data_IF_255932954305
#
_entry.id   IF_255932954305
#
_cell.length_a   1.000
_cell.length_b   1.000
_cell.length_c   1.000
_cell.angle_alpha   90.00
_cell.angle_beta   90.00
_cell.angle_gamma   90.00
#
_symmetry.space_group_name_H-M   'P 1'
#
loop_
_entity.id
_entity.type
_entity.pdbx_description
1 polymer ?
#
# COMPACT_ATOMS: atom_id res chain seq x y z
N UNK A 1 17.87 19.80 -10.33
CA UNK A 1 18.74 19.10 -9.31
C UNK A 1 17.75 17.37 -9.12
N UNK A 2 16.29 17.86 -9.45
CA UNK A 2 15.29 16.75 -9.52
C UNK A 2 15.70 15.30 -10.29
N UNK A 3 16.55 15.41 -11.00
CA UNK A 3 16.90 14.12 -11.80
C UNK A 3 18.30 13.05 -10.72
N UNK A 4 18.63 13.76 -10.03
CA UNK A 4 19.49 13.35 -9.05
C UNK A 4 18.92 12.90 -7.70
N UNK A 5 17.65 13.02 -7.01
CA UNK A 5 16.32 12.98 -6.27
C UNK A 5 15.81 11.88 -6.59
N UNK A 6 15.70 12.00 -7.98
CA UNK A 6 14.49 10.58 -8.63
C UNK A 6 15.63 9.51 -8.67
N UNK A 7 16.48 9.80 -8.64
CA UNK A 7 17.50 7.96 -9.17
C UNK A 7 18.09 7.58 -7.44
N UNK A 8 17.89 8.49 -6.46
CA UNK A 8 18.58 8.16 -5.37
C UNK A 8 16.92 7.61 -4.86
N UNK A 9 16.01 8.63 -4.93
CA UNK A 9 14.78 7.82 -4.19
C UNK A 9 14.49 5.97 -5.04
N UNK A 10 14.58 5.92 -6.01
CA UNK A 10 14.09 4.41 -6.86
C UNK A 10 15.08 3.46 -6.92
N UNK A 11 16.82 4.33 -6.46
CA UNK A 11 17.83 3.03 -5.92
C UNK A 11 17.39 2.01 -5.15
N UNK A 12 16.86 2.82 -4.05
CA UNK A 12 16.88 2.84 -2.43
C UNK A 12 16.03 1.40 -2.44
N UNK A 13 14.41 2.25 -3.10
CA UNK A 13 13.29 1.58 -2.67
C UNK A 13 13.11 0.19 -3.18
N UNK A 14 13.90 -0.43 -4.33
CA UNK A 14 14.34 -1.69 -4.64
C UNK A 14 15.53 -2.39 -3.78
N UNK A 15 16.21 -1.60 -2.79
CA UNK A 15 16.99 -1.64 -1.80
C UNK A 15 15.81 -2.52 -0.28
N UNK A 16 14.37 -1.39 0.20
CA UNK A 16 13.97 -2.00 1.16
C UNK A 16 13.00 -2.66 0.72
N UNK A 17 12.29 -2.74 -0.23
CA UNK A 17 11.38 -4.13 -0.66
C UNK A 17 11.59 -5.06 -0.15
N UNK A 18 12.78 -5.46 0.23
CA UNK A 18 13.35 -7.12 0.90
C UNK A 18 13.61 -7.09 2.31
N UNK A 19 12.59 -5.85 3.24
CA UNK A 19 12.86 -6.10 4.75
C UNK A 19 11.66 -6.45 5.16
N UNK A 20 10.74 -7.46 5.66
CA UNK A 20 9.64 -8.06 6.67
C UNK A 20 9.16 -6.81 7.22
N UNK A 21 8.40 -6.15 7.25
CA UNK A 21 7.05 -5.42 8.33
C UNK A 21 6.94 -6.42 9.50
N UNK A 22 7.73 -5.68 10.61
CA UNK A 22 6.92 -6.20 11.93
C UNK A 22 5.83 -5.65 11.95
N UNK A 23 4.64 -5.92 12.99
CA UNK A 23 3.87 -4.94 13.46
C UNK A 23 4.00 -4.75 14.63
N UNK A 24 3.63 -3.45 14.70
CA UNK A 24 3.51 -2.34 15.95
C UNK A 24 2.90 -2.76 17.25
N UNK A 25 4.00 -3.39 18.30
CA UNK A 25 3.45 -3.81 19.26
C UNK A 25 3.63 -1.90 21.12
N UNK A 26 1.58 -2.49 21.05
CA UNK A 26 1.80 -0.84 21.78
C UNK A 26 2.61 -0.87 23.58
N UNK A 27 3.54 0.00 23.82
CA UNK A 27 4.10 -0.14 24.64
C UNK A 27 2.85 0.65 26.24
N UNK A 28 3.12 -0.32 26.94
CA UNK A 28 2.35 0.27 28.60
C UNK A 28 3.29 -0.15 29.62
N UNK A 29 3.21 0.51 30.63
CA UNK A 29 4.54 0.87 31.64
C UNK A 29 4.77 0.10 32.39
N UNK A 30 5.87 0.31 32.78
CA UNK A 30 6.70 -1.03 34.00
C UNK A 30 6.13 -0.43 35.20
N UNK A 31 6.10 -1.82 36.28
CA UNK A 31 6.40 -1.47 37.56
C UNK A 31 7.39 -2.56 37.94
N UNK A 32 7.79 -1.65 38.77
CA UNK A 32 9.37 -2.33 39.58
C UNK A 32 9.10 -3.59 40.56
N UNK A 33 9.94 -4.68 40.73
CA UNK A 33 9.72 -5.83 41.66
C UNK A 33 10.91 -5.89 42.20
N UNK A 34 11.66 -5.73 42.85
CA UNK A 34 12.68 -5.58 44.11
C UNK A 34 13.16 -6.84 44.08
N UNK A 35 14.45 -7.55 44.23
CA UNK A 35 14.65 -8.88 44.39
C UNK A 35 14.94 -9.15 45.62
N UNK A 36 14.33 -10.65 45.77
CA UNK A 36 14.47 -11.43 47.09
C UNK A 36 14.39 -13.14 46.90
N UNK A 37 15.35 -13.54 47.15
CA UNK A 37 15.17 -15.43 47.39
C UNK A 37 16.20 -15.96 46.23
N UNK A 38 17.19 -15.99 45.69
CA UNK A 38 18.24 -16.86 45.35
C UNK A 38 18.84 -17.51 47.81
N UNK A 39 17.75 -18.84 47.46
CA UNK A 39 18.31 -20.10 48.21
C UNK A 39 17.36 -20.28 49.01
N UNK A 40 17.83 -21.47 49.41
CA UNK A 40 16.63 -23.04 49.18
C UNK A 40 16.55 -23.65 48.06
N UNK A 41 17.01 -25.00 47.51
CA UNK A 41 17.06 -25.74 47.82
C UNK A 41 18.02 -27.08 47.07
N UNK A 42 19.04 -27.38 47.23
CA UNK A 42 20.23 -28.21 46.51
C UNK A 42 19.22 -29.24 47.56
N UNK A 43 18.95 -30.11 46.83
CA UNK A 43 19.28 -32.16 46.92
C UNK A 43 18.17 -32.35 45.76
N UNK A 44 18.71 -32.78 44.79
CA UNK A 44 18.25 -34.23 44.64
C UNK A 44 19.08 -34.69 42.85
N UNK A 45 20.34 -35.30 43.55
CA UNK A 45 21.22 -35.80 42.53
C UNK A 45 20.31 -36.76 42.18
N UNK A 46 20.26 -37.04 40.27
CA UNK A 46 20.73 -38.38 39.35
C UNK A 46 19.36 -39.46 40.07
N UNK A 47 18.31 -39.10 39.02
CA UNK A 47 17.38 -40.54 38.39
C UNK A 47 17.02 -40.01 36.68
N UNK A 48 17.07 -40.43 35.83
CA UNK A 48 17.78 -40.55 34.44
C UNK A 48 16.06 -40.01 33.82
N UNK A 49 16.14 -38.52 32.82
CA UNK A 49 15.47 -38.75 32.06
C UNK A 49 15.83 -37.55 31.08
N UNK A 50 17.18 -38.16 29.87
CA UNK A 50 16.91 -37.69 28.87
C UNK A 50 15.66 -37.91 28.22
N UNK A 51 14.04 -37.03 28.40
CA UNK A 51 13.14 -37.14 27.62
C UNK A 51 13.09 -35.36 27.12
N UNK A 52 14.31 -35.39 25.85
CA UNK A 52 14.10 -34.47 24.69
C UNK A 52 12.68 -33.65 24.77
N UNK A 53 13.00 -32.36 24.76
CA UNK A 53 12.39 -31.58 24.47
C UNK A 53 12.32 -31.10 23.24
N UNK A 54 12.46 -32.74 22.04
CA UNK A 54 12.53 -32.54 20.54
C UNK A 54 11.06 -32.58 19.96
N UNK A 55 10.07 -32.76 20.54
CA UNK A 55 9.17 -33.00 19.85
C UNK A 55 8.47 -32.04 19.69
N UNK A 56 8.56 -30.61 19.90
CA UNK A 56 8.01 -28.75 19.46
C UNK A 56 8.46 -28.96 17.97
N UNK A 57 9.80 -28.88 18.02
CA UNK A 57 10.21 -27.95 16.72
C UNK A 57 10.36 -29.16 15.71
N UNK A 58 11.26 -30.39 16.05
CA UNK A 58 11.49 -31.29 15.13
C UNK A 58 9.40 -31.59 14.88
N UNK A 59 9.19 -31.91 15.25
CA UNK A 59 7.39 -32.21 15.37
C UNK A 59 7.20 -31.11 13.92
N UNK A 60 7.19 -29.89 14.04
CA UNK A 60 7.21 -28.48 13.80
C UNK A 60 7.46 -28.83 12.15
N UNK A 61 8.89 -29.09 11.90
CA UNK A 61 10.09 -29.16 10.94
C UNK A 61 9.21 -30.08 10.02
N UNK A 62 8.78 -31.29 10.34
CA UNK A 62 8.64 -32.47 9.64
C UNK A 62 7.28 -32.46 8.77
N UNK A 63 6.14 -31.13 9.71
CA UNK A 63 4.85 -30.96 8.80
C UNK A 63 4.84 -30.53 8.29
N UNK A 64 6.53 -29.27 8.33
CA UNK A 64 6.20 -28.37 6.78
C UNK A 64 6.95 -29.18 5.87
N UNK A 65 7.42 -29.86 6.13
CA UNK A 65 8.68 -31.19 5.17
C UNK A 65 7.54 -31.72 4.04
N UNK A 66 6.46 -32.42 5.31
CA UNK A 66 5.55 -33.39 4.80
C UNK A 66 4.71 -32.40 3.59
N UNK A 67 4.12 -31.38 4.23
CA UNK A 67 3.02 -30.02 3.02
C UNK A 67 4.19 -29.81 2.12
N UNK A 68 5.04 -29.37 2.11
CA UNK A 68 6.01 -29.11 0.75
C UNK A 68 6.35 -30.54 -0.25
N UNK A 69 6.34 -31.90 0.46
CA UNK A 69 6.07 -32.99 -0.29
C UNK A 69 4.67 -33.41 -1.19
N UNK A 70 4.06 -32.70 -0.36
CA UNK A 70 2.34 -32.45 -0.89
C UNK A 70 2.25 -31.78 -2.12
N UNK A 71 2.53 -30.45 -1.44
CA UNK A 71 2.67 -29.64 -2.62
C UNK A 71 3.24 -29.81 -3.90
N UNK A 72 4.42 -30.84 -3.78
CA UNK A 72 5.20 -31.48 -4.71
C UNK A 72 4.57 -32.59 -5.74
N UNK A 73 3.87 -33.16 -4.68
CA UNK A 73 3.07 -34.32 -5.57
C UNK A 73 1.99 -34.37 -6.61
N UNK A 74 1.04 -32.75 -5.80
CA UNK A 74 0.09 -32.48 -6.71
C UNK A 74 0.97 -31.14 -8.14
N UNK A 75 2.04 -30.96 -8.03
CA UNK A 75 2.84 -30.54 -9.25
C UNK A 75 2.78 -31.23 -10.17
N UNK A 76 3.55 -32.67 -9.81
CA UNK A 76 4.03 -33.16 -10.19
C UNK A 76 2.50 -34.18 -10.95
N UNK A 77 1.51 -34.62 -10.36
CA UNK A 77 0.05 -34.98 -10.83
C UNK A 77 -0.55 -33.55 -12.34
N UNK A 78 -0.21 -32.74 -12.03
CA UNK A 78 -0.55 -31.27 -13.10
C UNK A 78 -0.79 -32.13 -14.29
N UNK A 79 -2.10 -31.98 -14.87
CA UNK A 79 -1.75 -32.34 -16.29
C UNK A 79 -1.75 -31.30 -17.61
N UNK A 80 -1.59 -30.10 -17.06
CA UNK A 80 -1.50 -29.08 -17.93
C UNK A 80 -0.44 -27.85 -17.50
N UNK A 81 0.23 -27.02 -18.35
CA UNK A 81 1.26 -26.39 -18.26
C UNK A 81 0.26 -25.21 -17.31
N UNK A 82 -1.01 -25.32 -18.05
CA UNK A 82 -1.94 -24.13 -17.26
C UNK A 82 -2.20 -24.57 -15.38
N UNK A 83 -2.79 -25.20 -15.56
CA UNK A 83 -2.96 -25.91 -14.40
C UNK A 83 -1.71 -25.81 -13.21
N UNK A 84 -0.53 -26.16 -13.73
CA UNK A 84 1.07 -25.48 -13.06
C UNK A 84 1.09 -24.02 -12.88
N UNK A 85 0.70 -23.88 -13.50
CA UNK A 85 1.08 -21.67 -13.39
C UNK A 85 -0.03 -21.19 -12.68
N UNK A 86 -1.35 -21.65 -12.72
CA UNK A 86 -2.28 -21.83 -11.22
C UNK A 86 -2.03 -21.98 -9.98
N UNK A 87 -1.52 -23.04 -9.99
CA UNK A 87 -0.63 -23.98 -8.87
C UNK A 87 0.60 -22.95 -8.08
N UNK A 88 1.44 -22.72 -8.74
CA UNK A 88 2.31 -22.14 -8.91
C UNK A 88 2.22 -20.21 -8.14
N UNK A 89 0.84 -20.08 -8.78
CA UNK A 89 0.03 -18.27 -8.79
C UNK A 89 -0.83 -18.60 -7.06
N UNK A 90 -1.09 -19.51 -7.00
CA UNK A 90 -1.72 -19.82 -5.43
C UNK A 90 -1.24 -20.21 -4.56
N UNK A 91 0.18 -20.57 -4.71
CA UNK A 91 1.36 -20.93 -3.37
C UNK A 91 2.49 -20.15 -3.49
N UNK A 92 2.78 -18.91 -4.14
CA UNK A 92 3.71 -18.22 -4.77
C UNK A 92 4.75 -18.19 -3.26
N UNK A 93 4.16 -18.17 -2.14
CA UNK A 93 4.91 -17.76 -0.87
C UNK A 93 5.46 -19.27 -0.19
N UNK A 94 5.58 -20.44 -0.95
CA UNK A 94 5.64 -21.69 -0.62
C UNK A 94 6.75 -21.77 -0.80
N UNK A 95 7.35 -21.18 -2.33
CA UNK A 95 8.90 -21.27 -2.88
C UNK A 95 10.20 -20.62 -2.55
N UNK A 96 10.32 -20.97 -0.68
CA UNK A 96 11.37 -20.87 -0.67
C UNK A 96 12.60 -21.25 -0.49
N UNK A 97 13.75 -21.47 -0.22
CA UNK A 97 14.72 -22.22 0.17
C UNK A 97 14.88 -23.44 0.61
N UNK A 98 13.60 -23.58 1.36
CA UNK A 98 13.49 -25.14 2.00
C UNK A 98 12.31 -25.80 0.90
N UNK A 99 11.54 -25.53 0.25
CA UNK A 99 10.96 -25.75 -1.19
C UNK A 99 11.86 -26.36 -1.85
N UNK A 100 13.03 -25.93 -2.33
CA UNK A 100 14.13 -25.86 -3.29
C UNK A 100 14.82 -27.62 -2.45
N UNK A 101 15.10 -27.18 -1.49
CA UNK A 101 15.77 -28.08 -0.21
C UNK A 101 15.09 -29.67 -0.40
N UNK A 102 13.70 -29.22 -0.74
CA UNK A 102 12.77 -31.04 -0.60
C UNK A 102 12.92 -31.54 -2.02
N UNK A 103 12.96 -30.44 -2.79
CA UNK A 103 12.62 -30.73 -4.50
C UNK A 103 14.43 -31.92 -4.59
N UNK A 104 15.58 -31.12 -3.99
CA UNK A 104 16.69 -32.05 -4.02
C UNK A 104 16.54 -33.46 -3.36
N UNK A 105 16.12 -33.40 -2.46
CA UNK A 105 16.44 -34.43 -1.38
C UNK A 105 15.23 -35.27 -1.67
N UNK A 106 13.98 -34.95 -2.66
CA UNK A 106 13.46 -36.21 -3.27
C UNK A 106 14.07 -36.71 -4.49
N UNK A 107 14.95 -35.70 -5.31
CA UNK A 107 15.70 -35.75 -6.00
C UNK A 107 16.68 -36.88 -6.18
N UNK A 108 17.41 -37.15 -4.91
CA UNK A 108 18.28 -38.09 -3.86
C UNK A 108 17.81 -39.11 -4.17
N UNK A 109 16.24 -39.54 -3.29
CA UNK A 109 15.39 -40.48 -2.84
C UNK A 109 15.25 -41.21 -4.14
N UNK A 110 14.93 -40.44 -5.29
CA UNK A 110 14.85 -41.33 -6.65
C UNK A 110 15.45 -42.60 -7.09
N UNK A 111 14.88 -43.48 -7.10
CA UNK A 111 15.62 -44.76 -8.17
C UNK A 111 15.42 -44.90 -9.47
N UNK A 112 14.49 -44.16 -10.49
CA UNK A 112 14.30 -44.25 -11.43
C UNK A 112 14.72 -42.98 -12.19
N UNK A 113 15.34 -42.83 -13.18
CA UNK A 113 16.26 -41.66 -13.36
C UNK A 113 14.50 -41.13 -14.90
N UNK A 114 13.90 -42.13 -15.21
CA UNK A 114 12.58 -41.25 -15.78
C UNK A 114 11.82 -40.68 -14.87
N UNK A 115 11.63 -40.89 -13.21
CA UNK A 115 11.18 -40.08 -12.54
C UNK A 115 11.74 -39.20 -12.04
N UNK A 116 13.06 -38.73 -11.78
CA UNK A 116 13.77 -37.62 -11.52
C UNK A 116 13.94 -36.99 -12.89
N UNK A 117 13.90 -37.19 -14.19
CA UNK A 117 13.50 -36.16 -14.85
C UNK A 117 12.45 -35.80 -15.08
N UNK A 118 11.14 -36.44 -14.84
CA UNK A 118 9.59 -35.21 -14.81
C UNK A 118 9.62 -34.31 -13.56
N UNK A 119 10.50 -34.78 -12.09
CA UNK A 119 10.74 -33.95 -10.90
C UNK A 119 11.70 -33.18 -11.65
N UNK A 120 12.67 -32.91 -11.78
CA UNK A 120 13.40 -32.08 -12.32
C UNK A 120 12.50 -31.01 -13.45
N UNK A 121 12.08 -31.38 -14.54
CA UNK A 121 11.05 -30.69 -15.38
C UNK A 121 9.97 -29.88 -14.72
N UNK A 122 9.32 -29.90 -13.89
CA UNK A 122 8.29 -29.44 -12.79
C UNK A 122 9.23 -28.43 -12.02
N UNK A 123 10.33 -28.64 -11.63
CA UNK A 123 11.33 -27.69 -10.66
C UNK A 123 11.49 -26.71 -11.87
N UNK A 124 12.35 -26.87 -13.07
CA UNK A 124 12.82 -26.17 -13.91
C UNK A 124 11.33 -24.95 -14.35
N UNK A 125 10.48 -25.68 -14.49
CA UNK A 125 8.89 -24.91 -14.95
C UNK A 125 8.53 -24.04 -14.18
N UNK A 126 8.75 -24.62 -12.84
CA UNK A 126 8.10 -23.71 -11.31
C UNK A 126 9.00 -22.44 -11.32
N UNK A 127 10.70 -22.98 -11.23
CA UNK A 127 11.21 -21.56 -11.27
C UNK A 127 11.15 -20.72 -12.07
N UNK A 128 11.31 -21.15 -13.44
CA UNK A 128 10.26 -19.56 -14.23
C UNK A 128 9.41 -19.51 -14.55
N UNK A 129 8.25 -19.83 -13.63
CA UNK A 129 6.94 -19.47 -13.20
C UNK A 129 6.96 -18.19 -12.28
N UNK A 130 8.05 -18.57 -11.32
CA UNK A 130 8.34 -17.98 -10.17
C UNK A 130 8.87 -16.97 -10.42
N UNK A 131 9.78 -16.53 -11.21
CA UNK A 131 10.47 -15.94 -11.72
C UNK A 131 9.77 -14.85 -12.33
N UNK A 132 9.24 -15.27 -13.69
CA UNK A 132 7.78 -13.98 -14.48
C UNK A 132 6.95 -13.70 -13.53
N UNK A 133 6.30 -14.24 -12.48
CA UNK A 133 5.58 -13.44 -11.42
C UNK A 133 6.36 -11.95 -10.91
N UNK A 134 7.65 -12.71 -10.18
CA UNK A 134 8.30 -11.70 -9.61
C UNK A 134 8.86 -10.88 -10.60
N UNK A 135 8.97 -11.08 -11.96
CA UNK A 135 9.80 -9.97 -12.84
C UNK A 135 8.30 -8.86 -13.05
N UNK A 136 7.23 -9.86 -13.66
CA UNK A 136 5.80 -9.17 -13.90
C UNK A 136 5.50 -8.36 -12.65
N UNK A 137 5.75 -8.48 -11.44
CA UNK A 137 5.42 -7.40 -9.91
C UNK A 137 6.37 -6.69 -10.05
N UNK A 138 7.90 -6.56 -10.12
CA UNK A 138 8.85 -5.92 -10.49
C UNK A 138 8.50 -4.86 -11.47
N UNK A 139 7.74 -5.43 -12.57
CA UNK A 139 7.56 -4.38 -13.78
C UNK A 139 6.47 -3.45 -13.35
N UNK A 140 5.76 -4.04 -12.78
CA UNK A 140 4.35 -3.37 -12.63
C UNK A 140 4.57 -2.33 -11.68
N UNK A 141 5.39 -2.23 -10.59
CA UNK A 141 6.08 -1.37 -9.09
C UNK A 141 6.54 -0.53 -10.14
N UNK A 142 7.65 -0.88 -11.14
CA UNK A 142 8.62 0.22 -12.04
C UNK A 142 7.09 1.44 -12.99
N UNK A 143 6.68 0.23 -13.76
CA UNK A 143 5.91 1.17 -14.46
C UNK A 143 4.97 2.23 -13.76
N UNK A 144 4.65 1.97 -12.34
CA UNK A 144 3.56 2.71 -11.43
C UNK A 144 4.26 3.86 -10.93
N UNK A 145 5.73 3.82 -10.72
CA UNK A 145 6.33 4.39 -10.23
C UNK A 145 7.02 5.47 -11.62
N UNK A 146 6.99 5.13 -13.33
CA UNK A 146 7.36 5.52 -13.73
C UNK A 146 5.77 6.93 -14.20
N UNK A 147 4.67 6.54 -13.95
CA UNK A 147 3.77 7.24 -13.85
C UNK A 147 3.93 8.58 -12.64
N UNK A 148 4.20 7.80 -11.68
CA UNK A 148 4.21 8.83 -10.70
C UNK A 148 5.44 10.12 -10.62
N UNK A 149 6.60 9.54 -11.50
CA UNK A 149 7.40 10.87 -12.13
C UNK A 149 6.54 11.53 -13.04
N UNK A 150 6.01 10.85 -14.23
CA UNK A 150 5.39 11.95 -15.16
C UNK A 150 4.45 12.74 -14.61
N UNK A 151 3.46 12.24 -13.64
CA UNK A 151 2.80 13.63 -12.75
C UNK A 151 3.43 14.09 -11.90
N UNK A 152 4.83 14.08 -11.09
CA UNK A 152 5.34 14.81 -10.62
C UNK A 152 5.84 15.96 -11.34
N UNK A 153 6.73 15.39 -12.51
CA UNK A 153 7.39 16.15 -13.79
C UNK A 153 6.34 17.66 -14.21
N UNK A 154 5.04 17.20 -14.28
CA UNK A 154 3.67 18.23 -15.05
C UNK A 154 3.50 19.53 -14.06
N UNK A 155 4.03 19.13 -12.55
CA UNK A 155 4.11 20.40 -11.29
C UNK A 155 5.36 21.07 -11.54
N UNK A 156 6.07 20.48 -12.54
CA UNK A 156 7.60 21.16 -12.54
C UNK A 156 7.62 22.26 -13.55
N UNK A 157 8.58 23.39 -13.04
CA UNK A 157 8.65 24.67 -14.07
C UNK A 157 9.80 24.05 -15.23
N UNK A 158 9.76 25.11 -16.36
CA UNK A 158 10.68 25.01 -16.99
C UNK A 158 12.19 24.21 -17.19
N UNK A 159 12.44 25.07 -15.66
CA UNK A 159 13.68 24.57 -15.28
C UNK A 159 13.67 23.40 -14.58
N UNK A 160 12.78 22.47 -14.37
CA UNK A 160 12.64 21.17 -13.64
C UNK A 160 12.74 21.47 -12.23
N UNK A 161 12.09 22.58 -11.92
CA UNK A 161 12.13 22.82 -10.24
C UNK A 161 10.73 23.42 -9.68
N UNK A 162 10.26 23.11 -8.81
CA UNK A 162 9.00 22.75 -8.11
C UNK A 162 9.11 24.39 -7.18
N UNK A 163 7.61 24.92 -6.95
CA UNK A 163 7.69 25.82 -6.05
C UNK A 163 6.52 25.35 -5.14
N UNK A 164 6.38 25.74 -4.12
CA UNK A 164 4.96 25.20 -3.24
C UNK A 164 4.72 26.84 -2.63
N UNK A 165 3.18 27.02 -2.24
CA UNK A 165 2.32 26.76 -3.45
C UNK A 165 2.19 26.26 -4.90
N UNK A 166 1.95 25.58 -5.33
CA UNK A 166 1.98 25.90 -7.12
C UNK A 166 1.17 26.47 -7.74
N UNK A 167 1.38 27.20 -9.17
CA UNK A 167 0.45 27.81 -9.23
C UNK A 167 -0.69 27.34 -10.42
N UNK A 168 -1.60 27.98 -10.85
CA UNK A 168 -2.65 27.73 -11.45
C UNK A 168 -2.63 26.90 -12.60
N UNK A 169 -1.43 27.47 -13.16
CA UNK A 169 -1.00 26.70 -14.46
C UNK A 169 0.02 24.97 -14.19
N UNK A 170 0.49 25.49 -13.21
CA UNK A 170 1.06 23.93 -12.46
C UNK A 170 -0.40 23.03 -12.20
N UNK A 171 -0.96 22.86 -11.55
CA UNK A 171 -2.18 22.57 -10.96
C UNK A 171 -2.74 21.78 -12.11
N UNK A 172 -3.01 22.70 -13.52
CA UNK A 172 -4.28 22.48 -14.77
C UNK A 172 -3.43 21.41 -15.43
N UNK A 173 -1.52 21.35 -15.30
CA UNK A 173 -0.52 20.81 -16.15
C UNK A 173 -0.66 19.52 -14.98
N UNK A 174 -0.65 19.09 -13.92
CA UNK A 174 -1.15 17.91 -13.00
C UNK A 174 -2.19 17.30 -13.31
N UNK A 175 -3.35 17.87 -13.43
CA UNK A 175 -4.49 17.60 -13.92
C UNK A 175 -4.66 16.90 -14.74
N UNK A 176 -4.46 17.63 -15.89
CA UNK A 176 -4.05 17.06 -16.92
C UNK A 176 -3.09 15.63 -17.23
N UNK A 177 -2.08 15.56 -16.58
CA UNK A 177 -1.29 14.36 -16.16
C UNK A 177 -2.04 13.47 -15.82
N UNK A 178 -2.95 13.51 -14.80
CA UNK A 178 -3.47 12.82 -13.87
C UNK A 178 -4.63 12.18 -14.76
N UNK A 179 -5.20 12.79 -15.69
CA UNK A 179 -6.36 12.48 -16.53
C UNK A 179 -5.76 11.86 -17.65
N UNK A 180 -4.37 11.88 -18.29
CA UNK A 180 -3.62 11.45 -19.16
C UNK A 180 -3.24 10.12 -18.79
N UNK A 181 -3.02 9.86 -17.27
CA UNK A 181 -3.03 8.30 -16.82
C UNK A 181 -4.02 7.86 -16.10
N UNK A 182 -5.32 8.03 -16.69
CA UNK A 182 -6.22 7.67 -15.57
C UNK A 182 -6.84 6.19 -15.55
N UNK A 183 -6.14 5.74 -16.74
CA UNK A 183 -6.59 3.95 -16.19
C UNK A 183 -5.21 3.18 -15.47
N UNK A 184 -4.33 3.93 -15.02
CA UNK A 184 -3.11 3.77 -14.36
C UNK A 184 -2.99 4.40 -13.14
N UNK A 185 -4.13 5.24 -12.62
CA UNK A 185 -4.08 5.41 -11.41
C UNK A 185 -4.93 4.60 -10.52
N UNK A 186 -4.24 3.52 -9.96
CA UNK A 186 -4.63 2.14 -9.41
C UNK A 186 -4.11 2.31 -7.83
N UNK A 187 -3.64 1.44 -7.15
CA UNK A 187 -3.77 0.99 -6.34
C UNK A 187 -1.93 1.09 -6.08
N UNK A 188 -1.34 0.29 -6.81
CA UNK A 188 -0.11 0.07 -7.60
C UNK A 188 0.93 1.88 -7.03
N UNK A 189 0.12 2.77 -7.48
CA UNK A 189 0.09 3.88 -7.88
C UNK A 189 0.51 4.88 -6.88
N UNK A 190 -0.90 5.14 -5.89
CA UNK A 190 -0.97 5.08 -4.97
C UNK A 190 0.17 4.62 -3.46
N UNK A 191 0.06 3.08 -3.76
CA UNK A 191 1.31 2.23 -2.85
C UNK A 191 2.48 3.58 -2.92
N UNK A 192 3.29 3.40 -4.44
CA UNK A 192 4.42 4.28 -4.53
C UNK A 192 4.33 5.58 -3.60
N UNK A 193 2.75 6.63 -3.60
CA UNK A 193 3.35 7.81 -3.60
C UNK A 193 3.51 7.66 -2.11
N UNK A 194 2.79 6.90 -1.65
CA UNK A 194 2.63 7.07 0.40
C UNK A 194 4.35 6.03 0.54
N UNK A 195 4.77 5.29 0.33
CA UNK A 195 6.23 4.63 0.00
C UNK A 195 7.53 5.65 -0.07
N UNK A 196 6.70 6.39 -0.91
CA UNK A 196 7.78 8.22 -1.78
C UNK A 196 7.56 9.43 -0.53
N UNK A 197 6.37 9.22 -0.14
CA UNK A 197 6.47 10.38 1.09
C UNK A 197 6.81 9.61 2.08
N UNK A 198 7.08 8.50 2.65
CA UNK A 198 7.35 8.18 3.94
C UNK A 198 9.15 7.98 3.31
N UNK A 199 9.53 8.11 2.99
CA UNK A 199 11.10 8.13 2.74
C UNK A 199 11.27 9.73 2.78
N UNK A 200 10.53 10.29 1.79
CA UNK A 200 10.87 11.97 1.97
C UNK A 200 10.90 12.41 3.10
N UNK A 201 9.68 11.76 3.95
CA UNK A 201 9.95 12.29 5.44
C UNK A 201 11.06 12.12 6.22
N UNK A 202 11.36 10.21 5.83
CA UNK A 202 12.74 10.34 6.50
C UNK A 202 14.17 10.99 6.33
N UNK A 203 14.16 11.24 5.26
CA UNK A 203 14.97 12.01 4.54
C UNK A 203 14.91 13.19 4.72
N UNK A 204 13.96 14.17 5.55
CA UNK A 204 13.68 15.38 5.94
C UNK A 204 13.34 16.40 4.22
N UNK A 205 13.10 15.72 3.45
CA UNK A 205 12.92 16.52 2.15
C UNK A 205 11.51 17.15 1.75
N UNK A 206 10.83 18.05 3.04
CA UNK A 206 9.60 18.45 3.19
C UNK A 206 8.61 19.05 2.07
N UNK A 207 9.76 19.53 1.05
CA UNK A 207 9.07 20.26 -0.15
C UNK A 207 8.77 18.98 -1.01
N UNK A 208 9.26 17.93 -1.17
CA UNK A 208 8.72 16.87 -1.86
C UNK A 208 7.32 15.85 -1.06
N UNK A 209 7.72 15.95 0.60
CA UNK A 209 6.07 15.36 1.13
C UNK A 209 5.29 16.58 1.02
N UNK A 210 5.14 17.75 0.43
CA UNK A 210 4.41 18.35 -0.13
C UNK A 210 3.35 18.27 -1.33
N UNK A 211 4.91 18.21 -1.79
CA UNK A 211 4.38 17.92 -3.24
C UNK A 211 3.66 16.93 -3.79
N UNK A 212 3.78 15.53 -3.10
CA UNK A 212 3.08 14.03 -3.20
C UNK A 212 1.70 14.44 -2.43
N UNK A 213 1.52 15.26 -1.57
CA UNK A 213 0.58 15.74 -0.62
C UNK A 213 -0.30 16.30 -1.45
N UNK A 214 0.13 17.40 -2.46
CA UNK A 214 -0.91 17.92 -3.73
C UNK A 214 -1.53 17.05 -4.88
N UNK A 215 -0.42 16.43 -4.79
CA UNK A 215 -0.66 15.02 -6.55
C UNK A 215 -1.76 14.32 -5.55
N UNK A 216 -2.08 13.66 -4.62
CA UNK A 216 -3.05 13.14 -3.90
C UNK A 216 -4.24 13.86 -3.23
N UNK A 217 -3.95 14.92 -3.22
CA UNK A 217 -5.33 16.11 -3.24
C UNK A 217 -5.55 16.17 -4.68
N UNK A 218 -5.35 16.21 -5.45
CA UNK A 218 -5.88 16.47 -6.65
C UNK A 218 -5.99 14.97 -8.03
N UNK A 219 -5.66 14.02 -7.43
CA UNK A 219 -6.03 12.66 -6.97
C UNK A 219 -7.29 12.17 -6.76
N UNK A 220 -7.62 12.94 -5.42
CA UNK A 220 -8.93 12.79 -4.06
C UNK A 220 -10.05 14.01 -5.65
N UNK A 221 -9.59 15.07 -5.92
CA UNK A 221 -10.64 15.88 -6.25
C UNK A 221 -10.81 15.33 -7.72
N UNK A 222 -10.44 14.52 -8.49
CA UNK A 222 -10.47 13.52 -9.96
C UNK A 222 -11.49 12.62 -9.73
N UNK A 223 -11.10 12.14 -8.53
CA UNK A 223 -11.56 10.56 -8.22
C UNK A 223 -12.74 10.98 -7.75
N UNK A 224 -13.15 11.83 -7.00
CA UNK A 224 -14.57 12.28 -6.38
C UNK A 224 -15.74 13.21 -6.97
N UNK A 225 -15.28 13.63 -8.26
CA UNK A 225 -15.54 14.62 -9.41
C UNK A 225 -17.23 13.65 -9.74
N UNK A 226 -18.34 14.65 -9.41
CA UNK A 226 -19.17 13.93 -9.41
C UNK A 226 -20.24 15.21 -10.52
N UNK A 227 -21.17 14.04 -11.13
CA UNK A 227 -21.73 14.22 -12.62
C UNK A 227 -22.93 16.09 -11.92
N UNK A 228 -23.12 16.42 -10.70
CA UNK A 228 -24.03 16.70 -10.57
C UNK A 228 -23.60 18.46 -10.42
N UNK A 229 -23.97 19.37 -11.45
CA UNK A 229 -24.02 20.29 -11.43
C UNK A 229 -24.34 22.06 -11.13
N UNK A 230 -25.80 21.60 -10.17
CA UNK A 230 -26.69 22.35 -9.40
C UNK A 230 -27.01 22.51 -7.97
N UNK A 231 -27.53 23.12 -7.53
CA UNK A 231 -27.82 23.29 -5.82
C UNK A 231 -27.30 22.03 -4.97
N UNK A 232 -26.77 21.80 -4.03
CA UNK A 232 -26.01 21.69 -3.07
C UNK A 232 -25.19 20.73 -3.38
N UNK A 233 -25.32 19.72 -4.04
CA UNK A 233 -24.81 19.07 -4.93
C UNK A 233 -23.32 19.22 -5.83
N UNK A 234 -24.27 20.15 -6.74
CA UNK A 234 -23.49 21.04 -7.75
C UNK A 234 -22.60 21.85 -6.74
N UNK A 235 -22.59 22.34 -5.59
CA UNK A 235 -21.92 23.13 -4.96
C UNK A 235 -20.68 22.58 -4.25
N UNK A 236 -21.37 21.80 -3.64
CA UNK A 236 -20.13 20.46 -3.01
C UNK A 236 -19.08 19.94 -4.36
N UNK A 237 -19.63 19.30 -5.18
CA UNK A 237 -18.97 19.26 -6.48
C UNK A 237 -17.96 20.63 -6.62
N UNK A 238 -17.98 21.52 -7.22
CA UNK A 238 -17.41 22.74 -7.19
C UNK A 238 -16.38 22.68 -5.90
N UNK A 239 -16.48 22.68 -4.62
CA UNK A 239 -15.85 22.26 -3.89
C UNK A 239 -14.73 21.14 -4.09
N UNK A 240 -15.17 20.18 -4.18
CA UNK A 240 -14.17 19.23 -4.32
C UNK A 240 -13.48 19.37 -5.45
N UNK A 241 -13.53 19.91 -6.43
CA UNK A 241 -12.79 20.24 -7.79
C UNK A 241 -12.07 21.13 -7.41
N UNK A 242 -12.32 22.17 -6.68
CA UNK A 242 -11.47 23.31 -6.25
C UNK A 242 -9.72 22.79 -5.60
N UNK A 243 -9.84 23.98 -5.66
CA UNK A 243 -8.33 24.20 -5.02
C UNK A 243 -8.76 24.48 -3.36
N UNK A 244 -7.80 23.96 -2.41
CA UNK A 244 -7.82 24.67 -1.10
C UNK A 244 -8.47 25.78 -0.59
N UNK A 245 -7.65 27.14 -1.50
CA UNK A 245 -7.60 28.32 -1.16
C UNK A 245 -9.06 28.92 -1.75
N UNK A 246 -9.88 27.77 -2.40
CA UNK A 246 -11.35 28.44 -3.36
C UNK A 246 -12.09 27.96 -2.30
N UNK A 247 -12.01 27.08 -1.28
CA UNK A 247 -13.63 26.50 -0.75
C UNK A 247 -14.10 27.27 0.00
N UNK A 248 -13.83 28.22 1.16
CA UNK A 248 -13.86 28.90 1.86
C UNK A 248 -15.10 30.07 1.07
N UNK A 249 -14.25 30.69 -0.07
CA UNK A 249 -15.27 31.75 -0.98
C UNK A 249 -16.12 30.95 -1.31
N UNK A 250 -16.22 29.62 -2.53
CA UNK A 250 -17.44 29.02 -2.81
C UNK A 250 -18.46 29.17 -1.82
N UNK A 251 -18.00 28.72 -0.31
CA UNK A 251 -19.16 28.17 0.17
C UNK A 251 -19.68 29.41 0.89
N UNK A 252 -18.55 30.39 1.29
CA UNK A 252 -19.41 31.81 1.59
C UNK A 252 -20.35 32.24 0.35
N UNK A 253 -20.03 31.90 -0.96
CA UNK A 253 -20.73 33.10 -2.02
C UNK A 253 -22.32 32.13 -2.05
N UNK A 254 -22.06 30.69 -1.99
CA UNK A 254 -23.24 29.98 -2.15
C UNK A 254 -24.28 30.06 -1.03
N UNK A 255 -23.60 30.56 0.20
CA UNK A 255 -24.60 30.67 1.81
C UNK A 255 -24.71 32.12 1.46
N UNK A 256 -24.55 32.88 1.07
CA UNK A 256 -24.86 34.20 1.07
C UNK A 256 -26.11 34.58 -0.15
N UNK A 257 -26.23 33.69 -1.03
CA UNK A 257 -26.78 33.38 -2.34
C UNK A 257 -28.31 32.77 -1.57
N UNK A 258 -28.15 32.05 -0.64
CA UNK A 258 -29.29 30.99 -0.12
C UNK A 258 -29.41 29.87 -0.28
N UNK A 259 -27.95 29.58 -1.55
CA UNK A 259 -28.48 27.84 -2.34
C UNK A 259 -27.98 27.32 -1.65
N UNK A 260 -27.17 27.53 -0.49
CA UNK A 260 -26.90 26.16 0.23
C UNK A 260 -27.27 26.83 2.06
N UNK A 261 -27.31 25.92 2.66
CA UNK A 261 -27.51 26.09 4.20
C UNK A 261 -26.60 24.89 5.15
N UNK A 262 -25.81 25.03 5.71
CA UNK A 262 -25.16 24.06 6.48
C UNK A 262 -25.66 22.80 6.72
N UNK A 263 -27.30 22.67 7.08
CA UNK A 263 -27.57 21.21 7.07
C UNK A 263 -27.49 20.77 5.93
N UNK A 264 -28.19 21.37 4.69
CA UNK A 264 -28.09 20.52 3.66
C UNK A 264 -26.63 20.37 3.09
N UNK A 265 -25.57 21.41 3.23
CA UNK A 265 -24.23 21.18 2.95
C UNK A 265 -23.54 19.57 3.53
N UNK A 266 -23.86 19.60 4.87
CA UNK A 266 -23.22 18.35 5.58
C UNK A 266 -24.33 17.02 5.48
N UNK A 267 -25.34 17.08 4.98
CA UNK A 267 -26.23 16.38 4.12
C UNK A 267 -25.50 15.19 3.48
N UNK A 268 -25.45 15.96 2.35
CA UNK A 268 -24.84 15.66 0.77
C UNK A 268 -23.46 15.27 1.15
N UNK A 269 -22.76 16.11 1.96
CA UNK A 269 -21.19 15.40 2.12
C UNK A 269 -21.24 14.55 2.96
N UNK A 270 -21.79 14.40 3.80
CA UNK A 270 -21.88 13.12 4.88
C UNK A 270 -22.56 11.83 3.76
N UNK A 271 -23.55 11.80 2.80
CA UNK A 271 -23.73 10.59 1.58
C UNK A 271 -22.43 10.65 0.49
N UNK A 272 -21.88 11.92 0.65
CA UNK A 272 -20.94 11.20 -0.82
C UNK A 272 -19.26 10.74 0.18
N UNK A 273 -19.11 10.75 1.81
CA UNK A 273 -18.70 10.48 2.42
C UNK A 273 -18.93 8.93 2.78
N UNK A 274 -20.03 8.37 2.99
CA UNK A 274 -20.69 6.95 3.16
C UNK A 274 -20.59 6.70 1.89
N UNK A 275 -20.78 6.93 0.41
CA UNK A 275 -21.00 6.16 -0.72
C UNK A 275 -18.57 6.17 -0.76
N UNK A 276 -18.55 6.70 -0.61
CA UNK A 276 -16.80 6.64 -0.71
C UNK A 276 -16.40 5.83 0.07
N UNK A 277 -16.50 5.26 1.34
CA UNK A 277 -16.35 4.49 2.56
C UNK A 277 -16.64 2.85 2.14
N UNK A 278 -18.41 2.73 1.53
CA UNK A 278 -18.54 1.86 1.30
C UNK A 278 -18.34 1.68 0.43
N UNK A 279 -18.23 1.80 -0.63
CA UNK A 279 -18.12 1.95 -2.52
C UNK A 279 -17.02 0.90 -2.29
N UNK A 280 -16.04 0.85 -1.66
CA UNK A 280 -14.92 0.75 -2.12
C UNK A 280 -14.18 -0.30 -1.37
N UNK A 281 -12.72 -0.65 -1.49
CA UNK A 281 -12.37 -1.82 -0.59
C UNK A 281 -11.57 -1.09 0.56
N UNK A 282 -12.28 -2.02 1.45
CA UNK A 282 -11.61 -1.62 3.04
C UNK A 282 -10.38 -1.52 3.28
N UNK A 283 -9.56 -0.17 3.72
CA UNK A 283 -8.82 -0.04 3.66
C UNK A 283 -7.36 0.36 2.45
N UNK A 284 -7.96 0.35 1.39
CA UNK A 284 -7.55 0.65 0.14
C UNK A 284 -6.45 1.74 0.36
N UNK A 285 -5.71 2.80 -0.13
CA UNK A 285 -5.19 3.71 -0.76
C UNK A 285 -6.15 4.43 -1.20
N UNK A 286 -6.77 4.33 -2.13
CA UNK A 286 -8.01 5.05 -3.10
C UNK A 286 -8.71 5.67 -1.71
N UNK A 287 -9.76 4.52 -1.15
CA UNK A 287 -10.25 4.91 0.16
C UNK A 287 -9.63 5.60 0.88
N UNK A 288 -8.89 5.41 1.73
CA UNK A 288 -8.12 6.22 2.28
C UNK A 288 -7.84 7.71 1.95
N UNK A 289 -7.43 8.29 0.82
CA UNK A 289 -7.10 9.39 -0.07
C UNK A 289 -8.24 10.01 0.42
N UNK A 290 -9.38 9.62 -0.40
CA UNK A 290 -10.67 10.28 -0.61
C UNK A 290 -11.22 10.70 0.62
N UNK A 291 -11.38 9.60 1.37
CA UNK A 291 -12.07 10.10 2.88
C UNK A 291 -11.63 11.27 3.61
N UNK A 292 -9.63 11.11 3.44
CA UNK A 292 -8.96 11.96 4.55
C UNK A 292 -9.82 13.35 3.53
N UNK A 293 -9.61 13.71 2.18
CA UNK A 293 -9.44 14.43 1.28
C UNK A 293 -11.27 15.13 1.72
N UNK A 294 -12.01 14.23 1.86
CA UNK A 294 -13.71 14.91 2.05
C UNK A 294 -13.80 14.96 3.80
N UNK A 295 -13.37 14.43 4.83
CA UNK A 295 -13.07 14.95 5.95
C UNK A 295 -12.22 16.49 6.52
N UNK A 296 -11.21 16.79 5.51
CA UNK A 296 -10.99 18.09 5.91
C UNK A 296 -11.60 19.19 4.65
N UNK A 297 -12.75 18.94 3.70
CA UNK A 297 -13.78 19.66 3.22
C UNK A 297 -14.39 20.07 4.77
N UNK A 298 -15.15 19.05 5.29
CA UNK A 298 -15.96 18.93 6.01
C UNK A 298 -15.59 19.99 7.05
N UNK A 299 -14.42 19.91 7.85
CA UNK A 299 -13.70 20.36 9.13
C UNK A 299 -13.73 21.87 8.25
N UNK A 300 -13.25 21.93 7.52
CA UNK A 300 -13.35 23.10 6.79
C UNK A 300 -14.59 24.08 6.40
N UNK A 301 -15.41 23.69 6.16
CA UNK A 301 -17.06 23.96 6.07
C UNK A 301 -17.42 24.45 7.37
N UNK A 302 -16.98 23.62 7.85
CA UNK A 302 -17.69 23.69 9.48
C UNK A 302 -17.15 25.25 9.96
N UNK A 303 -16.20 25.38 9.68
CA UNK A 303 -15.23 26.46 10.57
C UNK A 303 -16.07 27.67 9.21
N UNK A 304 -16.46 27.55 8.42
CA UNK A 304 -17.25 28.69 7.69
C UNK A 304 -18.04 29.10 8.04
N UNK A 305 -19.03 27.76 8.28
CA UNK A 305 -20.53 28.11 8.32
C UNK A 305 -20.70 28.81 9.87
N UNK A 306 -19.77 28.37 10.85
CA UNK A 306 -19.28 28.74 12.45
C UNK A 306 -19.26 30.38 11.84
N UNK A 307 -18.51 30.92 11.17
CA UNK A 307 -17.98 32.09 11.15
C UNK A 307 -18.95 32.93 10.50
N UNK A 308 -20.15 32.43 9.45
CA UNK A 308 -20.84 33.32 8.93
C UNK A 308 -22.00 33.08 10.43
N UNK A 309 -22.64 32.21 11.34
CA UNK A 309 -23.01 32.14 11.87
C UNK A 309 -23.21 33.24 13.00
N UNK A 310 -21.84 33.56 13.99
CA UNK A 310 -21.93 34.32 14.06
C UNK A 310 -21.13 35.90 14.22
N UNK A 311 -21.67 36.31 12.70
CA UNK A 311 -21.08 37.43 11.98
C UNK A 311 -22.97 38.00 11.28
N UNK A 312 -23.84 37.16 11.65
CA UNK A 312 -25.52 37.30 11.94
C UNK A 312 -25.53 37.85 13.62
#
# INVERSE_FOLDING_TARGET
>A
MAACLFKNCTKSVRAASSRAVRPFGLRRPATAVSPQRLAQQQQQLRSLSIVQSFDGDAGKALKEAAALDELIDVMLEAKSQQELSRLVAENIFSFDPKFWMRIATRNDSLKNEADKDKLKAVADTVMVLVDAMVKQTEQQLNDSAGVLQEVLKAAADDKGEWYLPLDKEQVSSVRAALERYSDRLDEALLSNCFAWMKKCQDDRMDTMVALLQKVLQLYAAKALQGQEAEGVAGVLNEVVFAEEQEWEPIIRRAAATGEVAEAAFMEVLQKKMEATVLGMQSGSYAQRVQAEYLKEIEARAKTVFRQLAAAQ
#
